data_IF_501431613501
#
_entry.id   IF_501431613501
#
_cell.length_a   1.000
_cell.length_b   1.000
_cell.length_c   1.000
_cell.angle_alpha   90.00
_cell.angle_beta   90.00
_cell.angle_gamma   90.00
#
_symmetry.space_group_name_H-M   'P 1'
#
loop_
_entity.id
_entity.type
_entity.pdbx_description
1 polymer ?
#
# COMPACT_ATOMS: atom_id res chain seq x y z
N UNK A 1 -17.10 41.33 39.88
CA UNK A 1 -17.01 39.78 39.31
C UNK A 1 -15.92 39.84 38.44
N UNK A 2 -15.28 38.56 38.38
CA UNK A 2 -14.35 38.08 37.37
C UNK A 2 -14.25 38.65 36.05
N UNK A 3 -12.81 39.21 36.03
CA UNK A 3 -12.33 39.12 34.47
C UNK A 3 -10.95 38.96 34.64
N UNK A 4 -10.45 37.65 35.18
CA UNK A 4 -9.22 36.50 35.16
C UNK A 4 -9.19 36.43 33.50
N UNK A 5 -8.50 36.84 32.33
CA UNK A 5 -8.34 36.14 31.18
C UNK A 5 -7.20 36.94 30.29
N UNK A 6 -6.15 36.47 30.07
CA UNK A 6 -5.18 36.74 29.23
C UNK A 6 -4.17 37.73 29.23
N UNK A 7 -2.94 37.47 29.40
CA UNK A 7 -1.96 37.96 28.35
C UNK A 7 -0.67 37.25 28.89
N UNK A 8 -0.06 35.85 28.80
CA UNK A 8 0.65 35.71 27.56
C UNK A 8 1.83 35.97 28.08
N UNK A 9 2.65 35.66 28.74
CA UNK A 9 4.56 36.43 28.54
C UNK A 9 4.76 34.54 28.92
N UNK A 10 5.21 34.28 28.33
CA UNK A 10 5.59 32.88 28.09
C UNK A 10 6.52 31.78 27.03
N UNK A 11 7.71 32.35 26.96
CA UNK A 11 8.85 31.73 26.30
C UNK A 11 8.84 31.88 24.77
N UNK A 12 10.05 32.58 24.43
CA UNK A 12 10.30 32.60 22.91
C UNK A 12 11.81 31.63 23.07
N UNK A 13 11.40 30.54 22.76
CA UNK A 13 12.16 29.27 22.39
C UNK A 13 12.87 29.88 21.54
N UNK A 14 14.08 29.78 21.54
CA UNK A 14 15.27 29.73 20.36
C UNK A 14 16.12 28.36 20.63
N UNK A 15 15.81 27.39 19.23
CA UNK A 15 16.81 26.36 19.28
C UNK A 15 16.90 25.92 17.38
N UNK A 16 17.65 26.37 17.11
CA UNK A 16 19.39 26.14 16.50
C UNK A 16 19.36 24.57 16.15
N UNK A 17 20.44 24.68 14.78
CA UNK A 17 20.43 23.51 14.20
C UNK A 17 20.61 22.04 14.46
N UNK A 18 20.22 20.93 13.87
CA UNK A 18 20.01 19.85 13.84
C UNK A 18 19.40 19.33 12.58
N UNK A 19 19.89 18.78 11.52
CA UNK A 19 20.58 17.53 11.29
C UNK A 19 20.04 16.58 11.19
N UNK A 20 20.37 15.45 9.89
CA UNK A 20 20.10 14.25 9.57
C UNK A 20 18.58 13.96 9.33
N UNK A 21 18.86 12.86 8.53
CA UNK A 21 17.65 12.46 7.55
C UNK A 21 16.86 11.55 8.41
N UNK A 22 15.74 11.56 8.71
CA UNK A 22 14.64 10.47 9.32
C UNK A 22 14.19 10.33 7.87
N UNK A 23 14.69 8.57 7.41
CA UNK A 23 13.73 8.35 6.49
C UNK A 23 12.66 7.55 7.18
N UNK A 24 11.89 8.49 6.25
CA UNK A 24 10.31 7.99 7.04
C UNK A 24 10.60 6.28 6.66
N UNK A 25 9.61 5.76 7.51
CA UNK A 25 9.89 4.56 7.32
C UNK A 25 8.50 4.39 6.49
N UNK A 26 8.52 5.02 4.76
CA UNK A 26 7.62 4.08 3.74
C UNK A 26 7.48 2.80 4.54
N UNK A 27 5.85 2.79 4.48
CA UNK A 27 5.46 1.43 4.83
C UNK A 27 6.25 0.74 3.54
N UNK A 28 7.58 -0.03 3.08
CA UNK A 28 7.80 -1.40 2.62
C UNK A 28 6.41 -1.77 2.18
N UNK A 29 5.33 -1.47 1.19
CA UNK A 29 4.55 -1.76 1.04
C UNK A 29 4.28 -3.77 1.59
N UNK A 30 3.54 -3.58 2.37
CA UNK A 30 3.67 -5.16 2.84
C UNK A 30 2.56 -5.59 2.25
N UNK A 31 3.09 -6.08 1.08
CA UNK A 31 2.47 -7.04 0.32
C UNK A 31 1.92 -8.74 1.24
N UNK A 32 1.12 -7.77 2.00
CA UNK A 32 0.08 -9.13 2.22
C UNK A 32 -0.39 -9.25 1.00
N UNK A 33 0.12 -10.26 0.42
CA UNK A 33 -0.25 -10.85 -0.40
C UNK A 33 -1.96 -11.66 -0.23
N UNK A 34 -2.77 -11.30 -1.32
CA UNK A 34 -4.18 -11.83 -1.03
C UNK A 34 -4.10 -12.81 -0.11
N UNK A 35 -5.41 -12.85 1.17
CA UNK A 35 -5.95 -13.67 1.65
C UNK A 35 -6.80 -14.70 1.46
N UNK A 36 -7.04 -14.68 0.03
CA UNK A 36 -8.32 -15.21 -0.90
C UNK A 36 -7.36 -14.95 -2.65
N UNK A 37 -7.32 -16.53 -3.28
CA UNK A 37 -7.06 -16.52 -4.50
C UNK A 37 -8.07 -16.50 -5.32
N UNK A 38 -8.00 -16.38 -6.47
CA UNK A 38 -9.10 -17.08 -7.36
C UNK A 38 -9.23 -18.50 -7.69
N UNK A 39 -9.84 -19.49 -8.00
CA UNK A 39 -9.83 -20.82 -8.72
C UNK A 39 -9.43 -20.63 -10.00
N UNK A 40 -9.33 -19.98 -10.91
CA UNK A 40 -8.90 -19.95 -12.13
C UNK A 40 -8.91 -18.65 -12.89
N UNK A 41 -8.19 -18.48 -14.18
CA UNK A 41 -8.65 -17.09 -14.64
C UNK A 41 -9.67 -16.76 -15.00
N UNK A 42 -10.42 -18.02 -15.95
CA UNK A 42 -11.86 -17.71 -16.17
C UNK A 42 -12.70 -16.66 -15.14
N UNK A 43 -12.56 -17.36 -14.09
CA UNK A 43 -13.45 -16.52 -12.69
C UNK A 43 -12.85 -14.66 -12.50
N UNK A 44 -11.81 -14.72 -12.74
CA UNK A 44 -10.89 -12.96 -12.68
C UNK A 44 -11.05 -12.51 -13.39
N UNK A 45 -11.29 -12.91 -14.99
CA UNK A 45 -11.83 -12.44 -16.30
C UNK A 45 -13.70 -12.23 -15.91
N UNK A 46 -13.66 -13.29 -15.79
CA UNK A 46 -15.71 -12.86 -15.62
C UNK A 46 -15.99 -11.76 -14.21
N UNK A 47 -15.06 -11.48 -13.27
CA UNK A 47 -15.38 -10.08 -12.54
C UNK A 47 -14.90 -9.00 -13.22
N UNK A 48 -13.61 -9.01 -14.31
CA UNK A 48 -13.12 -7.76 -15.08
C UNK A 48 -12.14 -7.65 -14.22
N UNK A 49 -11.08 -8.32 -13.37
CA UNK A 49 -9.75 -7.59 -12.59
C UNK A 49 -8.56 -8.49 -13.57
N UNK A 50 -9.18 -9.28 -14.13
CA UNK A 50 -7.83 -9.83 -14.68
C UNK A 50 -7.27 -8.51 -15.73
N UNK A 51 -5.72 -8.39 -15.90
CA UNK A 51 -5.13 -9.08 -15.65
C UNK A 51 -4.79 -8.98 -13.94
N UNK A 52 -3.88 -9.79 -13.21
CA UNK A 52 -3.70 -9.76 -11.52
C UNK A 52 -2.29 -9.70 -11.75
N UNK A 53 -2.07 -8.48 -10.55
CA UNK A 53 -0.30 -8.82 -10.44
C UNK A 53 0.16 -9.27 -8.94
N UNK A 54 1.01 -9.70 -9.32
CA UNK A 54 1.70 -9.68 -7.43
C UNK A 54 1.57 -8.90 -6.54
N UNK A 55 1.05 -9.18 -5.30
CA UNK A 55 0.36 -8.13 -4.08
C UNK A 55 -0.76 -7.34 -4.23
N UNK A 56 -1.30 -7.95 -5.19
CA UNK A 56 -3.05 -7.87 -5.39
C UNK A 56 -3.50 -8.58 -5.03
N UNK A 57 -4.93 -8.58 -4.13
CA UNK A 57 -6.27 -9.34 -4.14
C UNK A 57 -6.60 -10.24 -4.95
N UNK A 58 -6.67 -11.49 -4.80
CA UNK A 58 -7.22 -12.60 -5.76
C UNK A 58 -5.60 -13.04 -6.58
N UNK A 59 -4.76 -12.02 -6.29
CA UNK A 59 -3.56 -13.30 -7.33
C UNK A 59 -3.04 -14.19 -6.49
N UNK A 60 -3.11 -15.57 -7.09
CA UNK A 60 -2.39 -16.61 -6.81
C UNK A 60 -0.94 -17.03 -7.77
N UNK A 61 -0.24 -17.68 -7.34
CA UNK A 61 0.70 -17.86 -7.90
C UNK A 61 0.25 -19.36 -8.85
N UNK A 62 -0.35 -20.00 -8.63
CA UNK A 62 -1.42 -20.72 -9.33
C UNK A 62 -1.78 -20.18 -11.09
N UNK A 63 -2.63 -19.14 -10.83
CA UNK A 63 -2.87 -18.25 -12.11
C UNK A 63 -1.94 -17.64 -12.88
N UNK A 64 -0.55 -17.75 -12.36
CA UNK A 64 0.52 -17.05 -13.06
C UNK A 64 1.64 -18.28 -14.01
N UNK A 65 1.09 -18.75 -14.55
CA UNK A 65 1.98 -19.64 -15.22
C UNK A 65 3.19 -19.93 -16.05
N UNK A 66 3.52 -18.79 -16.20
CA UNK A 66 4.89 -18.20 -16.31
C UNK A 66 5.89 -17.59 -15.62
N UNK A 67 5.12 -17.33 -14.16
CA UNK A 67 6.04 -16.86 -13.16
C UNK A 67 6.14 -15.51 -13.20
N UNK A 68 6.00 -14.26 -14.01
CA UNK A 68 6.44 -12.98 -14.32
C UNK A 68 6.19 -12.15 -13.32
N UNK A 69 4.99 -12.13 -12.84
CA UNK A 69 4.52 -11.92 -11.50
C UNK A 69 3.01 -11.21 -12.22
N UNK A 70 2.48 -11.17 -13.58
CA UNK A 70 1.32 -11.47 -13.73
C UNK A 70 0.54 -12.14 -14.13
N UNK A 71 -1.02 -12.53 -14.01
CA UNK A 71 -1.52 -13.55 -13.66
C UNK A 71 -2.59 -13.08 -14.20
N UNK A 72 -3.05 -14.39 -15.16
CA UNK A 72 -4.10 -14.02 -15.98
C UNK A 72 -4.33 -12.89 -17.33
N UNK A 73 -3.54 -13.17 -17.37
CA UNK A 73 -3.19 -12.47 -19.02
C UNK A 73 -4.02 -12.63 -20.43
N UNK A 74 -4.13 -11.96 -21.01
CA UNK A 74 -5.36 -12.27 -22.14
C UNK A 74 -4.60 -12.59 -23.30
N UNK A 75 -3.52 -13.78 -23.04
CA UNK A 75 -2.87 -14.52 -23.65
C UNK A 75 -3.60 -15.68 -24.12
N UNK A 76 -5.15 -15.79 -24.78
CA UNK A 76 -5.70 -16.70 -24.87
C UNK A 76 -4.75 -17.70 -25.74
N UNK A 77 -4.09 -18.91 -25.62
CA UNK A 77 -3.60 -20.16 -26.01
C UNK A 77 -2.36 -20.23 -26.32
N UNK A 78 -0.89 -20.10 -25.53
CA UNK A 78 0.01 -20.79 -25.23
C UNK A 78 -0.16 -21.94 -24.11
#
# INVERSE_FOLDING_TARGET
MRQRSSLIIGALVVGAAGGVVLRDPTPAAQSEGPSWSFRNCSEARAAGVAPLHRGQPGYGAHLDRDGDGIACEPYTGR
#
